data_IF_417771649110
#
_entry.id   IF_417771649110
#
_cell.length_a   1.000
_cell.length_b   1.000
_cell.length_c   1.000
_cell.angle_alpha   90.00
_cell.angle_beta   90.00
_cell.angle_gamma   90.00
#
_symmetry.space_group_name_H-M   'P 1'
#
loop_
_entity.id
_entity.type
_entity.pdbx_description
1 polymer ?
#
# COMPACT_ATOMS: atom_id res chain seq x y z
N UNK A 1 7.38 8.14 -4.39
CA UNK A 1 6.40 7.57 -5.10
C UNK A 1 5.39 8.61 -3.65
N UNK A 2 4.60 9.32 -4.55
CA UNK A 2 3.59 10.21 -4.17
C UNK A 2 2.17 8.92 -3.94
N UNK A 3 1.52 8.62 -2.99
CA UNK A 3 0.58 7.42 -2.92
C UNK A 3 -1.18 8.98 -2.87
N UNK A 4 -1.26 9.60 -3.93
CA UNK A 4 -2.14 10.49 -4.59
C UNK A 4 -2.89 9.80 -5.65
N UNK A 5 -4.13 8.96 -5.11
CA UNK A 5 -5.09 8.23 -5.84
C UNK A 5 -5.93 8.42 -5.60
N UNK A 6 -6.93 8.44 -7.47
CA UNK A 6 -8.17 8.03 -6.80
C UNK A 6 -8.83 6.49 -6.35
N UNK A 7 -9.84 6.55 -6.00
CA UNK A 7 -10.59 5.47 -5.65
C UNK A 7 -10.34 4.48 -6.73
N UNK A 8 -10.68 5.07 -8.65
CA UNK A 8 -10.94 4.23 -9.17
C UNK A 8 -9.06 3.72 -9.60
N UNK A 9 -8.45 4.60 -9.58
CA UNK A 9 -6.76 4.28 -9.64
C UNK A 9 -6.68 2.95 -8.47
N UNK A 10 -7.42 3.25 -7.66
CA UNK A 10 -6.79 2.17 -6.70
C UNK A 10 -7.05 1.09 -6.68
N UNK A 11 -8.79 0.62 -7.03
CA UNK A 11 -8.85 -0.33 -7.72
C UNK A 11 -8.35 -1.26 -9.12
N UNK A 12 -8.48 -0.05 -10.20
CA UNK A 12 -7.78 -0.35 -11.39
C UNK A 12 -6.53 -1.14 -11.15
N UNK A 13 -5.53 -0.26 -10.47
CA UNK A 13 -3.74 -1.13 -10.08
C UNK A 13 -3.93 -2.00 -9.06
N UNK A 14 -4.48 -2.38 -8.04
CA UNK A 14 -5.03 -3.37 -7.20
C UNK A 14 -5.19 -4.66 -8.40
N UNK A 15 -6.09 -4.29 -9.24
CA UNK A 15 -6.15 -5.52 -10.19
C UNK A 15 -5.21 -5.74 -10.97
N UNK A 16 -4.46 -4.81 -11.82
CA UNK A 16 -3.81 -5.43 -12.33
C UNK A 16 -2.40 -5.97 -11.95
N UNK A 17 -2.20 -5.04 -10.24
CA UNK A 17 -0.72 -5.72 -9.45
C UNK A 17 -1.19 -6.85 -9.23
N UNK A 18 -1.94 -7.32 -9.01
CA UNK A 18 -2.40 -8.46 -8.46
C UNK A 18 -1.81 -8.24 -6.84
N UNK A 19 -2.29 -7.74 -6.47
CA UNK A 19 -2.12 -7.02 -5.20
C UNK A 19 -3.48 -8.11 -3.99
N UNK A 20 -2.59 -8.97 -3.12
CA UNK A 20 -3.58 -9.04 -2.13
C UNK A 20 -4.13 -8.82 -0.88
N UNK A 21 -4.78 -9.25 -0.33
CA UNK A 21 -5.34 -8.40 0.89
C UNK A 21 -4.47 -7.63 1.51
N UNK A 22 -3.41 -8.19 1.97
CA UNK A 22 -2.49 -7.61 2.98
C UNK A 22 -1.91 -6.10 2.19
N UNK A 23 -1.41 -6.11 1.32
CA UNK A 23 -1.07 -4.84 0.40
C UNK A 23 -2.06 -4.19 0.20
N UNK A 24 -3.17 -4.34 -0.17
CA UNK A 24 -4.37 -3.64 -0.94
C UNK A 24 -4.74 -2.58 0.06
N UNK A 25 -4.75 -3.39 1.90
CA UNK A 25 -4.78 -2.69 2.88
C UNK A 25 -4.02 -1.30 2.97
N UNK A 26 -2.54 -2.24 2.79
CA UNK A 26 -1.53 -0.71 3.17
C UNK A 26 -1.43 0.31 2.21
N UNK A 27 -2.09 -0.77 0.65
CA UNK A 27 -1.59 0.48 -0.50
C UNK A 27 -3.20 1.93 0.28
N UNK A 28 -4.52 1.09 0.58
CA UNK A 28 -5.42 2.45 1.09
C UNK A 28 -5.01 3.07 2.20
N UNK A 29 -3.95 2.86 3.30
CA UNK A 29 -3.19 3.07 4.21
C UNK A 29 -2.70 4.41 4.01
N UNK A 30 -1.84 3.87 2.59
CA UNK A 30 -0.98 5.06 2.15
C UNK A 30 -2.28 6.06 1.59
N UNK A 31 -2.49 5.79 0.88
CA UNK A 31 -3.63 6.50 0.50
C UNK A 31 -4.57 7.83 1.18
N UNK A 32 -4.62 7.37 2.39
CA UNK A 32 -5.66 8.33 3.31
C UNK A 32 -4.14 8.92 4.51
N UNK A 33 -2.94 8.48 3.93
CA UNK A 33 -2.19 9.45 4.47
C UNK A 33 -2.07 8.87 5.99
N UNK A 34 -1.95 7.53 6.29
CA UNK A 34 -1.63 7.21 7.71
C UNK A 34 0.13 7.21 7.76
N UNK A 35 0.51 7.02 9.30
CA UNK A 35 1.98 6.85 9.49
C UNK A 35 2.46 5.73 9.74
N UNK A 36 3.61 5.50 9.70
CA UNK A 36 4.04 4.90 9.76
C UNK A 36 3.58 3.88 10.48
N UNK A 37 3.70 4.38 12.11
CA UNK A 37 3.25 3.81 13.49
C UNK A 37 1.76 3.72 13.50
N UNK A 38 0.91 4.23 13.08
CA UNK A 38 -0.23 4.20 12.72
C UNK A 38 -0.78 2.79 12.27
N UNK A 39 0.22 2.45 10.98
CA UNK A 39 -0.14 1.43 10.28
C UNK A 39 0.31 -0.01 11.40
N UNK A 40 1.29 0.27 11.72
CA UNK A 40 2.00 -0.75 12.33
C UNK A 40 1.25 -1.24 13.90
N UNK A 41 0.37 -0.07 14.38
CA UNK A 41 -0.34 -0.74 15.10
C UNK A 41 -1.34 -1.39 14.24
N UNK A 42 -2.30 -0.38 13.21
CA UNK A 42 -3.33 -1.26 12.90
C UNK A 42 -3.40 -2.64 12.34
N UNK A 43 -2.50 -2.62 11.57
CA UNK A 43 -1.40 -4.31 11.27
C UNK A 43 -1.18 -5.26 11.97
N UNK A 44 -0.74 -4.83 13.39
CA UNK A 44 -0.09 -5.92 14.27
C UNK A 44 1.08 -6.21 13.43
N UNK A 45 1.75 -5.37 12.82
CA UNK A 45 3.00 -5.40 12.63
C UNK A 45 3.96 -4.66 13.11
N UNK A 46 5.63 -4.47 13.18
CA UNK A 46 6.53 -3.75 13.38
C UNK A 46 6.78 -2.78 12.43
N UNK A 47 6.92 -1.51 12.74
CA UNK A 47 7.45 -0.50 11.46
C UNK A 47 8.13 -1.20 10.50
N UNK A 48 9.21 -1.89 10.94
CA UNK A 48 10.37 -2.47 9.95
C UNK A 48 9.23 -3.14 8.84
N UNK A 49 8.45 -3.66 9.12
CA UNK A 49 7.63 -5.21 8.82
C UNK A 49 7.01 -4.03 7.61
N UNK A 50 6.21 -3.08 8.03
CA UNK A 50 5.58 -2.09 7.68
C UNK A 50 6.19 -1.49 6.18
N UNK A 51 7.66 -1.32 6.57
CA UNK A 51 8.34 -0.46 5.48
C UNK A 51 8.54 -1.37 4.83
N UNK A 52 9.10 -2.58 4.87
CA UNK A 52 9.14 -4.11 4.07
C UNK A 52 8.19 -3.74 3.10
N UNK A 53 6.96 -3.90 3.16
CA UNK A 53 6.08 -4.18 2.60
C UNK A 53 5.39 -3.01 1.86
N UNK A 54 5.50 -1.89 2.52
CA UNK A 54 5.68 -0.44 1.35
C UNK A 54 6.41 -0.83 0.07
N UNK A 55 7.74 -1.14 0.86
CA UNK A 55 8.55 -1.38 -0.64
C UNK A 55 8.11 -2.29 -1.52
N UNK A 56 7.18 -3.47 -1.04
CA UNK A 56 7.54 -4.81 -2.16
C UNK A 56 5.89 -3.97 -3.01
N UNK A 57 4.78 -2.98 -2.14
CA UNK A 57 3.64 -2.13 -2.68
C UNK A 57 4.50 -1.61 -3.79
N UNK A 58 4.91 -0.36 -3.68
CA UNK A 58 5.71 0.11 -4.74
C UNK A 58 6.20 -0.52 -6.04
N UNK A 59 7.40 -1.71 -5.55
CA UNK A 59 7.52 -2.30 -6.77
C UNK A 59 6.35 -2.78 -7.99
N UNK A 60 5.26 -3.19 -6.94
CA UNK A 60 4.18 -3.81 -7.92
C UNK A 60 3.33 -2.51 -8.56
N UNK A 61 3.54 -1.53 -8.01
CA UNK A 61 2.37 -0.60 -8.57
C UNK A 61 3.07 -0.10 -9.75
N UNK A 62 4.37 -0.18 -9.90
CA UNK A 62 5.50 0.62 -10.89
C UNK A 62 5.33 -0.14 -11.83
N UNK A 63 4.79 -1.36 -11.96
CA UNK A 63 5.23 -2.78 -12.66
C UNK A 63 3.67 -2.05 -14.05
N UNK A 64 2.98 -1.98 -13.51
CA UNK A 64 1.42 -1.53 -13.94
C UNK A 64 1.19 -0.34 -14.30
N UNK A 65 1.61 0.81 -13.99
CA UNK A 65 2.21 2.10 -14.31
C UNK A 65 2.58 2.44 -15.59
#
# INVERSE_FOLDING_TARGET
MNFDFTKEEFESISKRAMLNDELMKIFEMKIKSYSITKMSMELNMSERTVNRRIKELKKKIYRVL
#
